data_IF_274880033365
#
_entry.id   IF_274880033365
#
_cell.length_a   1.000
_cell.length_b   1.000
_cell.length_c   1.000
_cell.angle_alpha   90.00
_cell.angle_beta   90.00
_cell.angle_gamma   90.00
#
_symmetry.space_group_name_H-M   'P 1'
#
loop_
_entity.id
_entity.type
_entity.pdbx_description
1 polymer ?
#
# COMPACT_ATOMS: atom_id res chain seq x y z
N UNK A 1 0.26 -47.68 12.78
CA UNK A 1 -0.66 -49.12 14.10
C UNK A 1 -0.90 -50.26 12.96
N UNK A 2 -0.27 -51.50 13.03
CA UNK A 2 -1.05 -52.51 12.55
C UNK A 2 -1.95 -52.83 13.32
N UNK A 3 -3.70 -52.12 13.20
CA UNK A 3 -4.08 -53.23 13.84
C UNK A 3 -4.74 -54.00 12.45
N UNK A 4 -3.71 -55.64 13.01
CA UNK A 4 -4.35 -56.61 11.69
C UNK A 4 -4.08 -57.73 13.13
N UNK A 5 -4.74 -58.70 12.79
CA UNK A 5 -4.58 -60.32 13.40
C UNK A 5 -3.60 -60.75 12.65
N UNK A 6 -2.11 -61.26 13.45
CA UNK A 6 -0.94 -61.80 13.08
C UNK A 6 -1.26 -62.50 11.66
N UNK A 7 -0.52 -62.18 10.83
CA UNK A 7 -0.74 -63.38 9.48
C UNK A 7 -0.32 -64.87 9.97
N UNK A 8 -1.64 -65.39 9.20
CA UNK A 8 -1.73 -67.13 9.82
C UNK A 8 -0.05 -67.27 8.81
N UNK A 9 0.14 -68.48 10.17
CA UNK A 9 1.34 -69.40 9.77
C UNK A 9 1.29 -70.55 9.49
N UNK A 10 2.02 -71.19 7.98
CA UNK A 10 3.06 -70.48 7.53
C UNK A 10 2.77 -69.24 6.71
N UNK A 11 3.65 -68.32 6.58
CA UNK A 11 3.43 -67.51 5.35
C UNK A 11 4.85 -67.01 5.19
N UNK A 12 4.99 -66.79 3.28
CA UNK A 12 6.13 -66.35 2.67
C UNK A 12 6.70 -64.31 2.68
N UNK A 13 7.71 -64.68 3.19
CA UNK A 13 8.58 -63.20 3.26
C UNK A 13 9.67 -63.25 2.14
N UNK A 14 9.04 -62.10 1.63
CA UNK A 14 10.05 -61.92 0.34
C UNK A 14 11.17 -61.34 0.60
N UNK A 15 12.74 -61.61 0.53
CA UNK A 15 13.58 -60.81 1.04
C UNK A 15 14.33 -59.93 -0.12
N UNK A 16 15.39 -58.92 0.13
CA UNK A 16 15.38 -57.59 -0.59
C UNK A 16 16.71 -58.62 -1.95
N UNK A 17 16.86 -59.57 -1.83
CA UNK A 17 17.45 -60.41 -2.85
C UNK A 17 16.57 -60.78 -3.73
N UNK A 18 15.28 -60.69 -3.72
CA UNK A 18 13.98 -61.43 -4.60
C UNK A 18 14.04 -63.03 -4.27
N UNK A 19 14.09 -63.52 -3.07
CA UNK A 19 14.38 -65.04 -2.99
C UNK A 19 13.00 -64.66 -1.94
N UNK A 20 12.20 -65.69 -1.68
CA UNK A 20 11.44 -65.91 -0.83
C UNK A 20 11.41 -66.76 0.58
N UNK A 21 10.95 -66.68 1.65
CA UNK A 21 11.32 -67.27 2.50
C UNK A 21 10.35 -68.05 3.23
N UNK A 22 9.75 -69.17 3.62
CA UNK A 22 8.85 -70.03 4.19
C UNK A 22 8.78 -69.45 6.03
N UNK A 23 8.11 -68.58 6.34
CA UNK A 23 8.42 -68.68 8.36
C UNK A 23 7.20 -69.45 8.82
N UNK A 24 7.69 -70.48 9.51
CA UNK A 24 7.03 -70.93 9.97
C UNK A 24 6.39 -70.68 11.66
N UNK A 25 5.35 -71.44 11.95
CA UNK A 25 5.03 -70.56 13.44
C UNK A 25 5.99 -71.61 15.03
N UNK A 26 7.46 -72.60 14.50
CA UNK A 26 8.35 -72.58 15.17
C UNK A 26 9.40 -71.30 14.89
N UNK A 27 9.29 -70.77 13.70
CA UNK A 27 10.36 -69.98 13.93
C UNK A 27 10.45 -68.27 14.58
N UNK A 28 8.71 -67.91 14.69
CA UNK A 28 8.60 -66.25 15.04
C UNK A 28 7.34 -66.74 16.40
N UNK A 29 7.81 -66.02 17.15
CA UNK A 29 6.83 -65.21 18.44
C UNK A 29 6.13 -64.00 18.55
N UNK A 30 4.99 -64.57 17.96
CA UNK A 30 4.41 -62.83 18.02
C UNK A 30 4.14 -62.26 19.00
N UNK A 31 4.72 -61.58 19.44
CA UNK A 31 3.81 -60.92 21.22
C UNK A 31 3.48 -59.30 20.72
N UNK A 32 1.80 -59.33 21.17
CA UNK A 32 1.02 -57.89 21.14
C UNK A 32 1.91 -57.06 22.74
N UNK A 33 2.13 -55.99 22.04
CA UNK A 33 2.92 -54.73 23.19
C UNK A 33 2.02 -53.83 23.28
N UNK A 34 1.64 -53.01 23.96
CA UNK A 34 0.83 -51.71 24.18
C UNK A 34 1.78 -50.75 24.61
N UNK A 35 1.96 -50.04 23.30
CA UNK A 35 3.29 -49.07 23.47
C UNK A 35 2.16 -47.58 23.43
N UNK A 36 2.73 -46.80 24.56
CA UNK A 36 2.37 -44.90 24.13
C UNK A 36 3.28 -44.46 22.77
N UNK A 37 2.42 -44.13 21.71
CA UNK A 37 2.96 -43.58 20.76
C UNK A 37 2.73 -42.08 21.07
N UNK A 38 3.28 -41.46 21.42
CA UNK A 38 3.66 -39.84 21.56
C UNK A 38 3.17 -39.50 20.57
N UNK A 39 3.37 -39.59 19.45
CA UNK A 39 3.01 -38.54 18.04
C UNK A 39 2.95 -39.53 16.84
N UNK A 40 3.48 -38.87 15.44
CA UNK A 40 3.24 -39.67 14.19
C UNK A 40 4.25 -38.38 13.50
N UNK A 41 5.41 -38.31 12.79
CA UNK A 41 5.60 -37.31 12.44
C UNK A 41 5.14 -37.12 10.57
N UNK A 42 4.59 -35.84 10.60
CA UNK A 42 4.21 -35.59 9.28
C UNK A 42 4.90 -34.42 8.74
N UNK A 43 5.18 -34.23 7.63
CA UNK A 43 5.33 -33.22 6.98
C UNK A 43 4.19 -31.97 6.76
N UNK A 44 4.27 -31.23 7.04
CA UNK A 44 2.85 -30.26 7.11
C UNK A 44 2.81 -29.48 5.46
N UNK A 45 1.62 -28.84 5.38
CA UNK A 45 2.23 -27.96 3.94
C UNK A 45 1.67 -26.60 4.67
N UNK A 46 2.07 -25.66 4.05
CA UNK A 46 2.08 -24.38 5.17
C UNK A 46 1.83 -23.06 3.42
N UNK A 47 0.71 -22.14 3.49
CA UNK A 47 0.53 -21.22 2.91
C UNK A 47 1.36 -20.07 3.74
N UNK A 48 2.09 -19.18 3.34
CA UNK A 48 3.05 -18.27 3.73
C UNK A 48 2.64 -17.05 2.72
N UNK A 49 1.87 -16.37 2.42
CA UNK A 49 2.30 -15.31 1.71
C UNK A 49 2.86 -14.08 2.39
N UNK A 50 4.05 -13.45 1.79
CA UNK A 50 4.83 -12.30 2.17
C UNK A 50 4.65 -11.51 1.13
N UNK A 51 4.38 -9.98 2.03
CA UNK A 51 4.50 -9.07 1.47
C UNK A 51 5.66 -8.28 1.50
N UNK A 52 6.59 -7.69 0.61
CA UNK A 52 7.80 -6.81 0.68
C UNK A 52 7.38 -5.40 0.72
N UNK A 53 7.15 -4.50 1.52
CA UNK A 53 6.42 -3.04 2.33
C UNK A 53 7.20 -2.10 0.49
N UNK A 54 8.64 -2.24 0.69
CA UNK A 54 9.63 -1.55 -0.31
C UNK A 54 8.97 -1.80 -1.48
N UNK A 55 8.95 -2.99 -2.22
CA UNK A 55 8.57 -3.44 -3.21
C UNK A 55 7.29 -2.81 -3.76
N UNK A 56 6.20 -2.70 -2.83
CA UNK A 56 5.15 -2.37 -2.89
C UNK A 56 4.96 -0.65 -3.22
N UNK A 57 6.05 0.07 -2.26
CA UNK A 57 6.11 1.48 -2.52
C UNK A 57 7.00 1.67 -3.77
N UNK A 58 7.92 0.92 -4.31
CA UNK A 58 8.37 1.08 -5.73
C UNK A 58 7.71 0.71 -6.70
N UNK A 59 6.57 -0.46 -6.56
CA UNK A 59 5.63 -0.54 -7.64
C UNK A 59 4.71 0.91 -8.07
N UNK A 60 3.90 1.66 -6.83
CA UNK A 60 3.55 2.39 -6.76
C UNK A 60 4.02 3.04 -7.46
N UNK A 61 5.19 3.99 -6.91
CA UNK A 61 5.97 5.13 -7.81
C UNK A 61 6.22 5.10 -9.00
N UNK A 62 6.60 3.82 -9.65
CA UNK A 62 6.97 3.47 -10.93
C UNK A 62 5.47 3.34 -12.10
N UNK A 63 4.40 2.54 -11.23
CA UNK A 63 3.21 3.35 -12.05
C UNK A 63 2.66 4.31 -12.06
N UNK A 64 2.74 5.26 -10.86
CA UNK A 64 2.14 6.68 -11.16
C UNK A 64 3.00 7.46 -11.77
N UNK A 65 4.60 7.40 -11.94
CA UNK A 65 5.26 8.51 -12.75
C UNK A 65 5.04 8.54 -14.07
N UNK A 66 4.77 9.96 -14.48
CA UNK A 66 4.28 10.11 -15.83
C UNK A 66 5.19 11.23 -16.41
N UNK A 67 5.86 11.10 -17.36
CA UNK A 67 6.65 12.79 -18.17
C UNK A 67 5.18 12.91 -19.23
N UNK A 68 4.46 14.06 -18.47
CA UNK A 68 3.39 14.54 -19.29
C UNK A 68 3.77 16.14 -19.99
N UNK A 69 4.86 15.77 -20.99
CA UNK A 69 5.79 16.71 -22.39
C UNK A 69 4.53 18.09 -22.40
N UNK A 70 4.25 18.28 -21.29
CA UNK A 70 3.66 20.48 -21.54
C UNK A 70 4.77 21.06 -21.23
N UNK A 71 5.03 21.32 -22.59
CA UNK A 71 5.96 22.41 -23.34
C UNK A 71 7.47 22.45 -22.41
N UNK A 72 7.76 21.70 -21.69
CA UNK A 72 9.30 21.67 -21.20
C UNK A 72 9.54 20.27 -20.48
N UNK A 73 10.90 20.11 -21.17
CA UNK A 73 11.29 18.65 -21.00
C UNK A 73 11.49 17.75 -19.65
N UNK A 74 10.97 19.07 -18.73
CA UNK A 74 11.37 18.31 -17.02
C UNK A 74 10.02 18.36 -16.26
N UNK A 75 8.93 18.48 -17.01
CA UNK A 75 7.75 17.83 -16.23
C UNK A 75 7.28 16.82 -16.02
N UNK A 76 7.41 16.28 -14.65
CA UNK A 76 6.81 14.69 -13.71
C UNK A 76 5.97 15.39 -13.39
N UNK A 77 5.09 14.48 -13.19
CA UNK A 77 3.30 14.50 -12.37
C UNK A 77 3.51 12.70 -11.72
N UNK A 78 3.46 12.95 -10.41
CA UNK A 78 3.29 11.41 -9.66
C UNK A 78 1.79 11.17 -9.69
N UNK A 79 1.16 10.20 -10.43
CA UNK A 79 -0.27 9.93 -10.21
C UNK A 79 -0.87 9.32 -9.51
N UNK A 80 -0.29 9.43 -8.06
CA UNK A 80 -0.57 8.65 -7.15
C UNK A 80 -2.71 9.08 -6.54
N UNK A 81 -2.55 7.89 -6.18
CA UNK A 81 -4.10 7.15 -5.41
C UNK A 81 -4.43 8.48 -4.24
N UNK A 82 -5.73 9.00 -4.22
CA UNK A 82 -5.44 9.76 -2.70
C UNK A 82 -5.24 9.33 -2.01
N UNK A 83 -5.68 8.22 -1.64
CA UNK A 83 -5.25 7.46 -0.45
C UNK A 83 -4.48 7.04 -0.08
N UNK A 84 -3.34 7.17 -1.20
CA UNK A 84 -1.65 7.10 -0.60
C UNK A 84 -0.65 8.27 -1.30
N UNK A 85 -1.61 9.58 -1.68
CA UNK A 85 -0.74 10.57 -1.39
C UNK A 85 -0.17 10.96 -0.65
N UNK A 86 1.21 11.85 -0.01
CA UNK A 86 1.67 12.73 1.36
C UNK A 86 1.22 13.43 1.65
N UNK A 87 0.43 14.26 0.93
CA UNK A 87 -0.49 15.93 1.22
C UNK A 87 -2.21 15.52 0.71
N UNK A 88 -3.26 15.57 0.99
CA UNK A 88 -4.49 15.38 0.50
C UNK A 88 -4.51 16.84 -0.17
N UNK A 89 -3.58 18.05 -0.11
CA UNK A 89 -3.92 19.24 -1.10
C UNK A 89 -2.63 20.25 -0.77
N UNK A 90 -2.59 21.07 -1.54
CA UNK A 90 -1.15 22.03 -1.44
C UNK A 90 -1.89 23.40 -1.27
N UNK A 91 -1.97 24.21 -0.43
CA UNK A 91 -1.99 25.69 -0.41
C UNK A 91 -0.98 26.56 -1.00
N UNK A 92 -0.82 27.25 -2.02
CA UNK A 92 -0.54 28.17 -3.20
C UNK A 92 -0.62 30.01 -3.11
N UNK A 93 -0.34 30.56 -2.09
CA UNK A 93 -0.58 31.89 -2.02
C UNK A 93 0.40 32.27 -3.36
N UNK A 94 -0.50 33.47 -4.01
CA UNK A 94 0.40 33.64 -5.53
C UNK A 94 1.10 34.38 -4.90
N UNK A 95 1.14 35.33 -4.17
CA UNK A 95 2.56 36.38 -3.18
C UNK A 95 2.49 36.38 -2.04
N UNK A 96 3.66 36.36 -1.57
CA UNK A 96 4.31 36.34 -0.48
C UNK A 96 3.92 37.58 0.01
N UNK A 97 2.85 38.84 0.06
CA UNK A 97 2.34 39.58 -0.06
C UNK A 97 1.40 39.94 0.46
N UNK A 98 0.70 41.39 0.90
CA UNK A 98 -0.59 42.34 0.53
C UNK A 98 -1.82 41.20 1.46
N UNK A 99 -1.68 40.38 2.08
CA UNK A 99 -2.73 39.45 3.14
C UNK A 99 -2.78 38.13 2.99
N UNK A 100 -2.43 37.97 1.20
CA UNK A 100 -2.40 36.25 0.98
C UNK A 100 -1.69 35.31 1.72
N UNK A 101 -0.47 35.37 2.04
CA UNK A 101 0.45 34.74 3.29
C UNK A 101 -0.47 34.45 4.72
N UNK A 102 -1.20 35.64 5.20
CA UNK A 102 -2.08 35.33 6.22
C UNK A 102 -3.06 34.62 6.18
N UNK A 103 -3.46 35.13 4.76
CA UNK A 103 -5.02 34.02 4.24
C UNK A 103 -5.02 32.69 4.67
N UNK A 104 -3.89 32.10 3.55
CA UNK A 104 -3.59 31.00 3.35
C UNK A 104 -3.11 30.30 4.84
N UNK A 105 -1.99 30.79 5.81
CA UNK A 105 -1.85 30.40 7.26
C UNK A 105 -3.27 30.44 7.60
N UNK A 106 -4.35 30.86 7.73
CA UNK A 106 -5.39 30.88 8.36
C UNK A 106 -6.21 29.55 7.75
N UNK A 107 -6.14 29.41 6.17
CA UNK A 107 -6.99 27.99 5.79
C UNK A 107 -6.08 26.91 6.30
N UNK A 108 -5.06 27.01 6.06
CA UNK A 108 -3.85 25.95 6.42
C UNK A 108 -4.61 25.48 8.06
N UNK A 109 -4.79 26.32 8.96
CA UNK A 109 -4.85 25.87 10.02
C UNK A 109 -6.35 25.54 10.33
N UNK A 110 -7.76 26.14 9.59
CA UNK A 110 -8.64 25.57 9.74
C UNK A 110 -8.70 24.29 8.89
N UNK A 111 -7.72 23.54 7.99
CA UNK A 111 -8.16 22.45 7.32
C UNK A 111 -7.66 21.74 7.86
N UNK A 112 -6.52 21.89 8.72
CA UNK A 112 -5.86 21.02 9.44
C UNK A 112 -5.90 20.42 11.03
N UNK A 113 -7.50 21.27 11.14
CA UNK A 113 -8.36 20.91 12.10
C UNK A 113 -8.90 20.03 11.93
N UNK A 114 -9.60 19.67 10.74
CA UNK A 114 -9.96 18.46 9.97
C UNK A 114 -9.44 17.17 10.42
N UNK A 115 -9.87 15.67 10.94
CA UNK A 115 -9.05 14.97 11.82
C UNK A 115 -8.85 14.28 10.09
N UNK A 116 -7.28 13.82 10.27
CA UNK A 116 -7.12 13.02 8.85
C UNK A 116 -6.40 13.69 7.64
N UNK A 117 -6.45 15.12 7.29
CA UNK A 117 -6.41 15.95 6.34
C UNK A 117 -5.03 16.53 6.62
N UNK A 118 -3.98 15.77 5.64
CA UNK A 118 -2.42 16.62 5.61
C UNK A 118 -2.45 17.44 4.22
N UNK A 119 -1.70 19.00 4.84
CA UNK A 119 -1.88 20.06 3.81
C UNK A 119 0.03 19.84 3.99
N UNK A 120 0.17 20.79 2.26
CA UNK A 120 1.40 21.60 2.29
C UNK A 120 0.89 23.03 1.82
N UNK A 121 1.66 23.44 2.48
CA UNK A 121 1.64 25.19 2.22
C UNK A 121 3.17 25.67 1.56
N UNK A 122 2.66 26.14 0.12
CA UNK A 122 4.11 26.45 -0.78
C UNK A 122 4.02 27.68 -1.29
N UNK A 123 4.99 29.26 -0.39
CA UNK A 123 5.29 29.92 -1.24
C UNK A 123 6.40 30.31 -1.88
N UNK A 124 6.96 29.44 -2.36
CA UNK A 124 8.33 29.09 -2.95
C UNK A 124 8.61 29.46 -4.23
N UNK A 125 8.89 30.50 -4.58
CA UNK A 125 9.32 30.62 -6.15
C UNK A 125 8.14 31.43 -6.66
N UNK A 126 7.92 31.00 -8.03
CA UNK A 126 6.73 31.23 -9.07
C UNK A 126 5.51 30.08 -8.92
N UNK A 127 4.50 30.55 -9.08
CA UNK A 127 3.02 29.67 -8.65
C UNK A 127 3.27 28.53 -9.85
N UNK A 128 3.81 28.91 -10.74
CA UNK A 128 4.11 27.87 -12.21
C UNK A 128 4.90 26.56 -11.50
N UNK A 129 6.41 27.41 -10.56
CA UNK A 129 7.24 26.37 -9.94
C UNK A 129 6.26 25.49 -8.70
N UNK A 130 5.69 26.28 -8.05
CA UNK A 130 4.96 25.70 -6.94
C UNK A 130 3.46 24.89 -7.27
N UNK A 131 2.90 24.53 -8.39
CA UNK A 131 2.25 23.78 -9.05
C UNK A 131 3.23 22.66 -9.42
N UNK A 132 3.97 22.97 -10.32
CA UNK A 132 5.11 21.90 -10.56
C UNK A 132 5.58 20.49 -9.75
N UNK A 133 6.17 21.29 -8.41
CA UNK A 133 6.08 20.52 -7.30
C UNK A 133 5.33 20.12 -6.75
N UNK A 134 3.90 20.45 -6.39
CA UNK A 134 3.01 19.73 -5.83
C UNK A 134 2.61 18.36 -7.26
N UNK A 135 2.54 18.69 -8.42
CA UNK A 135 2.48 17.44 -9.18
C UNK A 135 3.60 16.40 -9.17
N UNK A 136 5.08 16.77 -9.09
CA UNK A 136 5.91 15.81 -8.58
C UNK A 136 5.88 15.08 -7.30
N UNK A 137 5.58 15.97 -6.17
CA UNK A 137 5.20 14.99 -5.04
C UNK A 137 3.86 13.94 -5.07
N UNK A 138 2.66 14.38 -5.97
CA UNK A 138 1.81 13.64 -5.83
C UNK A 138 0.76 14.11 -5.38
N UNK A 139 0.61 15.33 -5.23
CA UNK A 139 -0.50 15.95 -4.15
C UNK A 139 -1.57 16.14 -5.70
N UNK A 140 -2.55 15.57 -5.13
CA UNK A 140 -4.37 15.88 -5.92
C UNK A 140 -4.72 17.21 -6.21
N UNK A 141 -4.95 17.75 -4.96
CA UNK A 141 -5.76 19.02 -5.42
C UNK A 141 -4.51 20.35 -5.06
N UNK A 142 -4.92 21.01 -5.51
CA UNK A 142 -4.12 22.56 -5.04
C UNK A 142 -4.90 23.59 -5.41
N UNK A 143 -4.91 24.65 -3.93
CA UNK A 143 -5.79 25.83 -3.84
C UNK A 143 -4.86 26.49 -3.88
N UNK A 144 -4.97 27.70 -4.65
CA UNK A 144 -4.66 29.04 -4.63
C UNK A 144 -5.22 30.27 -3.94
N UNK A 145 -4.35 31.13 -3.22
CA UNK A 145 -4.88 32.42 -2.43
C UNK A 145 -4.26 33.53 -3.60
N UNK A 146 -5.59 34.38 -4.34
CA UNK A 146 -5.02 35.45 -5.04
C UNK A 146 -5.72 36.74 -4.79
N UNK A 147 -5.34 37.49 -5.32
CA UNK A 147 -6.03 39.13 -4.75
C UNK A 147 -7.24 38.97 -5.07
N UNK A 148 -8.38 38.57 -5.38
CA UNK A 148 -9.70 37.81 -5.31
C UNK A 148 -9.92 37.19 -4.15
N UNK A 149 -9.64 36.47 -3.57
CA UNK A 149 -9.62 35.65 -2.52
C UNK A 149 -9.88 36.81 -1.50
N UNK A 150 -8.85 37.90 -1.31
CA UNK A 150 -9.07 38.92 -0.46
C UNK A 150 -10.24 39.91 -0.01
N UNK A 151 -11.25 39.45 -1.28
CA UNK A 151 -12.19 40.49 -1.84
C UNK A 151 -13.49 40.24 -1.26
N UNK A 152 -13.45 38.28 -2.13
CA UNK A 152 -14.60 37.98 -2.17
C UNK A 152 -14.65 36.44 -1.43
N UNK A 153 -13.53 36.00 -0.75
CA UNK A 153 -13.53 35.00 0.33
C UNK A 153 -13.21 34.06 -0.67
N UNK A 154 -13.02 33.88 -1.69
CA UNK A 154 -13.06 32.30 -2.51
C UNK A 154 -11.64 32.14 -3.02
N UNK A 155 -11.10 30.82 -3.38
CA UNK A 155 -10.12 30.69 -3.62
C UNK A 155 -10.34 29.80 -5.00
N UNK A 156 -8.85 29.19 -5.77
CA UNK A 156 -9.26 28.66 -6.98
C UNK A 156 -8.68 27.29 -6.95
N UNK A 157 -9.74 26.27 -6.76
CA UNK A 157 -8.96 24.72 -6.83
C UNK A 157 -8.56 24.14 -8.34
N UNK A 158 -7.24 23.62 -8.03
CA UNK A 158 -6.72 22.47 -9.40
C UNK A 158 -6.73 20.77 -9.14
N UNK A 159 -7.78 20.19 -9.86
CA UNK A 159 -7.11 18.88 -9.81
C UNK A 159 -5.64 18.34 -10.77
N UNK A 160 -4.49 17.90 -9.96
CA UNK A 160 -3.69 17.36 -10.20
C UNK A 160 -3.90 16.26 -11.94
N UNK A 161 -4.92 16.12 -12.06
CA UNK A 161 -5.39 15.05 -13.05
C UNK A 161 -6.20 15.76 -14.47
N UNK A 162 -6.79 16.39 -13.78
CA UNK A 162 -7.63 17.93 -14.55
C UNK A 162 -7.65 19.42 -14.71
N UNK A 163 -6.89 19.84 -15.45
CA UNK A 163 -6.74 20.65 -15.36
C UNK A 163 -7.32 22.29 -15.42
N UNK A 164 -8.55 22.12 -15.20
CA UNK A 164 -9.65 22.43 -15.51
C UNK A 164 -9.96 23.49 -13.43
N UNK A 165 -9.63 24.54 -13.22
CA UNK A 165 -9.75 24.54 -12.42
C UNK A 165 -11.08 25.77 -12.01
N UNK A 166 -11.63 25.88 -11.00
CA UNK A 166 -12.82 26.21 -10.21
C UNK A 166 -12.63 26.87 -9.01
N UNK A 167 -13.85 28.10 -9.14
CA UNK A 167 -13.68 28.85 -8.10
C UNK A 167 -14.75 28.55 -7.22
N UNK A 168 -14.30 28.61 -5.91
CA UNK A 168 -15.13 28.27 -4.60
C UNK A 168 -15.25 29.37 -3.33
N UNK A 169 -16.17 29.10 -2.49
CA UNK A 169 -15.94 30.21 -0.99
C UNK A 169 -14.93 29.40 -0.46
N UNK A 170 -14.05 30.02 0.68
CA UNK A 170 -13.16 29.06 1.61
C UNK A 170 -14.24 28.32 2.87
N UNK A 171 -15.24 28.67 2.80
CA UNK A 171 -16.21 28.06 3.81
C UNK A 171 -16.40 26.56 3.15
N UNK A 172 -16.81 26.26 1.75
CA UNK A 172 -17.01 25.13 1.42
C UNK A 172 -15.61 24.38 1.01
N UNK A 173 -15.10 25.19 1.07
CA UNK A 173 -13.78 24.25 1.30
C UNK A 173 -13.20 22.89 2.54
N UNK A 174 -14.03 23.42 3.72
CA UNK A 174 -13.59 23.39 5.00
C UNK A 174 -15.14 22.29 5.26
N UNK A 175 -16.51 22.68 4.51
CA UNK A 175 -17.44 22.18 4.78
C UNK A 175 -17.83 20.38 4.14
N UNK A 176 -16.69 20.06 3.87
CA UNK A 176 -17.01 18.42 2.95
C UNK A 176 -15.64 18.19 3.95
#
# INVERSE_FOLDING_TARGET
GLEGTPPPTPFKLALEDGSEVEITSEMVTLKKEEGNVHGEWFTPHVIEPAFGIDRIIWHVLDHAFTEDGKDSEDYVTLRLNERVCPYDLSILPLFDKDGMDELANSLLSEILSIRGVQVNLDSTGSIGKRYARADEIGVPWAVTVDHSSLVDGTVTIRNRDNPHQIRVGTEKLISH
#
